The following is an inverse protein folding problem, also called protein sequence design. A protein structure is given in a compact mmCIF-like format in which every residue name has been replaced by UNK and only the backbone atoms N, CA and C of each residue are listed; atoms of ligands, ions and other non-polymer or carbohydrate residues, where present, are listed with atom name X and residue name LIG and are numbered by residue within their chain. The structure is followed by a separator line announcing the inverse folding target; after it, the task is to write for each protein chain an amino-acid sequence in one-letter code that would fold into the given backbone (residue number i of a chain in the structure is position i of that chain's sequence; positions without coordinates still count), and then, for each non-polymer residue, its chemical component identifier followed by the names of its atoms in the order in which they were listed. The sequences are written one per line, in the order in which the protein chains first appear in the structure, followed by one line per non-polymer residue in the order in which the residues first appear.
data_IF_708899786986
#
_entry.id   IF_708899786986
#
_cell.length_a   1.000
_cell.length_b   1.000
_cell.length_c   1.000
_cell.angle_alpha   90.00
_cell.angle_beta   90.00
_cell.angle_gamma   90.00
#
_symmetry.space_group_name_H-M   'P 1'
#
loop_
_entity.id
_entity.type
_entity.pdbx_description
1 polymer ?
#
# COMPACT_ATOMS: atom_id res chain seq x y z
N UNK A 1 23.36 3.68 22.17
CA UNK A 1 21.68 4.21 22.10
C UNK A 1 21.18 2.88 20.98
N UNK A 2 20.53 2.27 21.29
CA UNK A 2 20.57 1.06 19.93
C UNK A 2 20.17 1.52 18.62
N UNK A 3 20.77 1.06 18.21
CA UNK A 3 21.07 0.53 16.79
C UNK A 3 19.46 0.49 16.01
N UNK A 4 19.09 -0.30 16.99
CA UNK A 4 17.33 -0.63 16.01
C UNK A 4 16.58 0.50 16.13
N UNK A 5 16.71 1.17 17.30
CA UNK A 5 15.77 2.70 17.80
C UNK A 5 15.87 3.50 16.38
N UNK A 6 17.35 3.86 16.00
CA UNK A 6 17.95 4.74 15.45
C UNK A 6 17.45 4.31 13.90
N UNK A 7 17.15 3.13 13.63
CA UNK A 7 16.27 2.40 12.35
C UNK A 7 14.94 2.44 12.45
N UNK A 8 14.18 2.42 13.26
CA UNK A 8 13.16 2.54 13.40
C UNK A 8 12.15 4.24 13.40
N UNK A 9 13.28 5.16 13.73
CA UNK A 9 13.03 6.65 13.53
C UNK A 9 13.77 6.69 12.38
N UNK A 10 14.27 6.16 11.98
CA UNK A 10 14.65 6.98 10.73
C UNK A 10 13.80 5.98 9.49
N UNK A 11 13.27 5.31 9.73
CA UNK A 11 12.56 4.62 8.53
C UNK A 11 10.96 5.19 8.77
N UNK A 12 10.41 5.58 10.07
CA UNK A 12 9.40 7.19 10.27
C UNK A 12 9.39 7.99 9.80
N UNK A 13 10.42 8.51 9.94
CA UNK A 13 11.25 10.06 9.43
C UNK A 13 11.05 9.78 7.69
N UNK A 14 11.34 9.14 7.20
CA UNK A 14 11.24 8.39 5.74
C UNK A 14 9.43 8.59 5.24
N UNK A 15 8.98 7.72 5.34
CA UNK A 15 7.73 7.44 5.62
C UNK A 15 6.83 9.22 5.26
N UNK A 16 6.99 9.34 6.78
CA UNK A 16 6.73 10.95 6.98
C UNK A 16 6.60 12.41 5.81
N UNK A 17 8.27 11.88 5.07
CA UNK A 17 8.61 12.70 4.50
C UNK A 17 8.06 12.42 2.98
N UNK A 18 8.27 11.23 2.97
CA UNK A 18 7.07 10.63 1.47
C UNK A 18 5.71 10.90 1.53
N UNK A 19 5.35 10.87 2.29
CA UNK A 19 3.82 11.43 2.83
C UNK A 19 4.11 12.77 2.52
N UNK A 20 4.84 13.69 3.11
CA UNK A 20 4.30 15.40 2.71
C UNK A 20 4.75 15.51 1.50
N UNK A 21 5.75 14.92 0.77
CA UNK A 21 6.07 15.38 -0.34
C UNK A 21 5.07 14.93 -1.52
N UNK A 22 4.36 14.00 -1.34
CA UNK A 22 3.14 13.32 -2.22
C UNK A 22 2.07 15.01 -2.15
N UNK A 23 1.82 15.07 -0.38
CA UNK A 23 1.02 16.48 -0.47
C UNK A 23 1.11 17.39 -0.79
N UNK A 24 2.36 17.91 -1.04
CA UNK A 24 3.14 19.17 -1.80
C UNK A 24 2.91 18.92 -2.93
N UNK A 25 2.88 18.09 -3.75
CA UNK A 25 2.63 17.76 -4.86
C UNK A 25 0.81 18.06 -5.48
N UNK A 26 0.41 17.49 -4.61
CA UNK A 26 -1.30 17.69 -4.96
C UNK A 26 -1.64 18.83 -4.66
N UNK A 27 -0.85 19.87 -3.71
CA UNK A 27 -1.40 21.12 -3.26
C UNK A 27 -0.67 22.26 -4.45
N UNK A 28 0.20 21.46 -4.95
CA UNK A 28 0.99 22.67 -5.88
C UNK A 28 0.54 22.46 -7.23
N UNK A 29 -0.09 21.63 -7.67
CA UNK A 29 -0.73 21.50 -8.93
C UNK A 29 -2.28 21.34 -8.95
N UNK A 30 -2.75 21.50 -8.21
CA UNK A 30 -4.46 21.62 -7.20
C UNK A 30 -5.24 22.80 -7.37
N UNK A 31 -4.14 23.95 -6.88
CA UNK A 31 -4.82 25.23 -6.56
C UNK A 31 -5.55 24.70 -4.97
N UNK A 32 -5.34 23.92 -4.32
CA UNK A 32 -5.90 23.33 -3.62
C UNK A 32 -6.76 24.72 -2.17
N UNK A 33 -7.79 24.51 -2.17
CA UNK A 33 -8.70 25.31 -0.89
C UNK A 33 -8.35 25.37 0.89
N UNK A 34 -8.52 25.95 1.25
CA UNK A 34 -7.67 25.90 2.38
C UNK A 34 -8.20 24.37 3.39
N UNK A 35 -9.59 24.67 3.47
CA UNK A 35 -10.15 23.03 3.73
C UNK A 35 -9.44 22.22 3.58
N UNK A 36 -9.08 22.06 2.40
CA UNK A 36 -7.99 20.57 2.02
C UNK A 36 -7.05 20.51 3.05
N UNK A 37 -6.27 21.48 3.44
CA UNK A 37 -5.02 21.91 4.56
C UNK A 37 -5.17 21.36 5.37
N UNK A 38 -6.66 21.93 6.28
CA UNK A 38 -7.13 21.70 7.38
C UNK A 38 -7.18 20.24 7.79
N UNK A 39 -8.26 19.26 6.67
CA UNK A 39 -8.11 17.95 7.09
C UNK A 39 -7.20 17.28 6.30
N UNK A 40 -6.13 17.47 6.01
CA UNK A 40 -5.10 16.93 6.07
C UNK A 40 -3.92 16.96 7.23
N UNK A 41 -3.95 18.40 7.81
CA UNK A 41 -3.28 18.39 8.73
C UNK A 41 -3.61 17.81 9.96
N UNK A 42 -5.20 17.89 10.27
CA UNK A 42 -5.54 16.70 10.97
C UNK A 42 -5.52 15.34 11.00
N UNK A 43 -5.93 14.74 9.44
CA UNK A 43 -4.93 13.32 9.45
C UNK A 43 -3.70 12.91 9.63
N UNK A 44 -2.45 14.44 9.59
CA UNK A 44 -1.35 14.12 9.80
C UNK A 44 -0.78 14.35 10.86
N UNK A 45 -1.72 14.63 12.17
CA UNK A 45 -1.74 14.63 14.01
C UNK A 45 -2.22 13.51 14.17
N UNK A 46 -3.04 12.78 13.90
CA UNK A 46 -3.78 11.43 13.96
C UNK A 46 -3.24 10.31 13.48
N UNK A 47 -2.03 10.11 12.52
CA UNK A 47 -1.09 9.59 12.05
C UNK A 47 0.05 9.63 13.41
N UNK A 48 0.56 10.80 13.34
CA UNK A 48 2.09 10.90 14.24
C UNK A 48 1.60 9.92 15.68
N UNK A 49 0.22 10.48 16.69
CA UNK A 49 -0.13 9.77 17.40
C UNK A 49 -0.24 8.34 17.67
N UNK A 50 -0.73 8.13 16.32
CA UNK A 50 -1.13 6.86 16.45
C UNK A 50 0.50 5.79 15.79
N UNK A 51 1.48 6.35 15.27
CA UNK A 51 2.83 6.01 15.62
C UNK A 51 3.46 5.57 16.85
N UNK A 52 2.74 6.77 17.77
CA UNK A 52 3.43 6.65 19.13
C UNK A 52 2.97 5.94 19.83
N UNK A 53 1.51 4.94 19.62
CA UNK A 53 1.00 4.11 20.61
C UNK A 53 0.80 2.96 20.36
N UNK A 54 1.12 2.66 18.78
CA UNK A 54 1.14 1.41 18.60
C UNK A 54 2.03 0.15 18.98
N UNK A 55 1.63 -1.08 20.11
CA UNK A 55 2.39 -2.02 20.31
C UNK A 55 2.70 -2.26 19.39
N UNK A 56 4.11 -2.91 19.05
CA UNK A 56 4.87 -4.07 17.99
C UNK A 56 4.30 -5.25 18.27
N UNK A 57 3.16 -5.83 18.33
CA UNK A 57 3.16 -7.28 18.64
C UNK A 57 3.82 -8.13 17.11
N UNK A 58 4.99 -8.96 17.53
CA UNK A 58 5.80 -9.85 16.76
C UNK A 58 4.82 -11.08 16.36
N UNK A 59 3.90 -11.13 15.06
CA UNK A 59 3.74 -12.69 15.15
C UNK A 59 4.94 -13.07 13.59
N UNK A 60 5.85 -14.08 14.01
CA UNK A 60 6.92 -14.53 12.99
C UNK A 60 6.29 -15.99 13.07
N UNK A 61 5.86 -15.89 11.62
CA UNK A 61 5.58 -17.09 10.67
C UNK A 61 5.94 -16.79 9.61
N UNK A 62 7.71 -17.64 9.50
CA UNK A 62 7.89 -17.06 7.94
C UNK A 62 7.83 -18.03 7.17
N UNK A 63 7.15 -19.09 7.40
CA UNK A 63 7.12 -20.43 6.08
C UNK A 63 5.70 -20.19 5.22
N UNK A 64 4.49 -19.78 5.79
CA UNK A 64 3.31 -19.17 4.71
C UNK A 64 3.27 -18.22 3.90
N UNK A 65 4.05 -17.27 4.14
CA UNK A 65 4.07 -16.12 3.45
C UNK A 65 4.44 -15.84 2.44
N UNK A 66 5.08 -16.92 1.84
CA UNK A 66 5.61 -16.97 -0.22
C UNK A 66 4.07 -16.65 -0.54
N UNK A 67 3.36 -17.73 -0.44
CA UNK A 67 1.84 -18.42 -1.02
C UNK A 67 1.08 -17.03 -0.42
N UNK A 68 1.20 -16.28 0.28
CA UNK A 68 0.17 -15.01 0.82
C UNK A 68 0.91 -13.80 -0.02
N UNK A 69 1.72 -13.58 -0.47
CA UNK A 69 2.49 -12.59 -1.75
C UNK A 69 1.54 -12.55 -2.85
N UNK A 70 1.39 -14.18 -3.32
CA UNK A 70 0.70 -14.58 -4.36
C UNK A 70 -0.60 -13.97 -4.63
N UNK A 71 -0.78 -13.71 -3.39
CA UNK A 71 -2.54 -12.88 -3.49
C UNK A 71 -2.29 -11.32 -3.88
N UNK A 72 -1.44 -10.56 -3.85
CA UNK A 72 -1.32 -9.20 -4.60
C UNK A 72 -2.05 -9.09 -6.09
N UNK A 73 -1.69 -9.67 -6.80
CA UNK A 73 -2.10 -9.92 -8.24
C UNK A 73 -3.32 -9.96 -8.33
N UNK A 74 -3.73 -10.49 -7.35
CA UNK A 74 -5.58 -10.99 -6.80
C UNK A 74 -6.22 -9.33 -6.25
N UNK A 75 -5.79 -9.16 -5.74
CA UNK A 75 -6.11 -7.97 -4.98
C UNK A 75 -6.15 -6.40 -5.33
N UNK A 76 -4.61 -6.28 -6.53
CA UNK A 76 -4.83 -5.23 -7.79
C UNK A 76 -5.65 -5.61 -8.77
N UNK A 77 -6.02 -6.91 -9.54
CA UNK A 77 -7.03 -6.98 -10.60
C UNK A 77 -8.35 -6.50 -9.92
N UNK A 78 -9.16 -6.91 -8.55
CA UNK A 78 -10.19 -6.91 -8.51
C UNK A 78 -10.35 -5.31 -7.82
N UNK A 79 -9.25 -4.78 -7.18
CA UNK A 79 -9.66 -3.61 -7.40
C UNK A 79 -9.82 -2.24 -8.79
N UNK A 80 -8.38 -2.85 -9.53
CA UNK A 80 -8.60 -2.34 -10.46
C UNK A 80 -10.35 -2.46 -11.30
N UNK A 81 -10.67 -3.87 -11.70
CA UNK A 81 -12.18 -4.33 -12.05
C UNK A 81 -13.38 -3.30 -11.42
N UNK A 82 -12.77 -3.15 -9.86
CA UNK A 82 -13.99 -2.43 -9.50
C UNK A 82 -13.78 -0.95 -9.82
N UNK A 83 -12.28 -0.38 -9.58
CA UNK A 83 -12.29 1.13 -10.56
C UNK A 83 -13.02 1.34 -11.44
N UNK A 84 -12.39 0.62 -12.33
CA UNK A 84 -12.51 0.85 -14.16
C UNK A 84 -14.40 0.11 -14.16
N UNK A 85 -15.03 -0.43 -13.82
CA UNK A 85 -16.15 -1.49 -13.98
C UNK A 85 -17.36 -0.29 -13.96
N UNK A 86 -17.07 -0.37 -12.15
CA UNK A 86 -17.95 1.05 -11.46
C UNK A 86 -18.15 2.34 -11.71
N UNK A 87 -16.96 2.74 -11.73
CA UNK A 87 -16.48 4.03 -11.86
C UNK A 87 -16.88 5.11 -10.56
N UNK A 88 -16.48 4.24 -9.36
CA UNK A 88 -16.70 4.49 -8.29
C UNK A 88 -15.57 5.50 -7.94
N UNK A 89 -14.15 5.11 -8.69
CA UNK A 89 -12.89 6.00 -8.53
C UNK A 89 -11.83 5.39 -7.49
N UNK A 90 -10.54 5.30 -7.80
CA UNK A 90 -10.46 4.95 -7.27
C UNK A 90 -9.92 4.86 -5.61
N UNK A 91 -9.94 5.19 -4.97
CA UNK A 91 -9.77 5.26 -3.44
C UNK A 91 -10.96 4.36 -2.75
N UNK A 92 -12.34 5.24 -3.77
CA UNK A 92 -13.10 4.09 -3.17
C UNK A 92 -13.70 2.70 -3.61
N UNK A 93 -12.88 2.06 -4.60
CA UNK A 93 -12.68 0.84 -4.86
C UNK A 93 -11.59 0.03 -4.21
N UNK A 94 -10.83 0.83 -3.84
CA UNK A 94 -9.56 0.28 -2.99
C UNK A 94 -10.20 0.21 -1.51
N UNK A 95 -10.81 0.94 -0.77
CA UNK A 95 -11.49 1.02 0.67
C UNK A 95 -12.22 0.02 0.43
N UNK A 96 -13.51 0.21 -0.25
CA UNK A 96 -14.17 -1.77 -0.70
C UNK A 96 -14.09 -2.59 -0.35
N UNK A 97 -12.69 -2.73 -1.51
CA UNK A 97 -12.04 -4.09 -1.33
C UNK A 97 -11.22 -4.75 -0.21
N UNK A 98 -10.78 -3.67 0.32
CA UNK A 98 -9.75 -3.84 1.67
C UNK A 98 -10.51 -3.78 2.40
N UNK A 99 -11.62 -3.29 2.93
CA UNK A 99 -12.78 -3.38 4.14
C UNK A 99 -13.71 -4.90 3.71
N UNK A 100 -14.13 -5.49 2.23
CA UNK A 100 -14.09 -6.79 2.08
C UNK A 100 -13.13 -7.86 2.40
N UNK A 101 -11.93 -7.59 2.08
CA UNK A 101 -10.95 -8.46 2.61
C UNK A 101 -10.29 -8.76 3.95
N UNK A 102 -10.55 -7.22 4.83
CA UNK A 102 -10.91 -7.38 5.99
C UNK A 102 -11.96 -8.52 6.78
N UNK A 103 -12.47 -9.15 6.01
CA UNK A 103 -13.64 -9.94 6.52
C UNK A 103 -13.04 -11.28 6.38
N UNK A 104 -12.44 -12.08 5.35
CA UNK A 104 -11.19 -13.04 5.29
C UNK A 104 -11.18 -13.70 6.19
N UNK A 105 -10.67 -13.39 7.42
CA UNK A 105 -10.26 -14.34 8.74
C UNK A 105 -11.64 -14.39 9.04
N UNK A 106 -12.70 -14.03 9.11
CA UNK A 106 -13.80 -13.94 9.63
C UNK A 106 -14.90 -15.70 9.52
N UNK A 107 -14.24 -15.76 7.88
CA UNK A 107 -15.12 -17.07 7.37
C UNK A 107 -14.21 -18.82 8.20
N UNK A 108 -12.95 -18.76 8.47
CA UNK A 108 -12.14 -19.44 9.48
C UNK A 108 -11.58 -19.44 10.10
N UNK A 109 -12.28 -18.43 11.40
CA UNK A 109 -11.38 -18.66 12.48
C UNK A 109 -9.83 -19.23 12.92
N UNK A 110 -9.84 -20.89 12.44
CA UNK A 110 -8.74 -22.12 12.61
C UNK A 110 -7.69 -21.88 11.83
N UNK A 111 -7.91 -20.98 10.66
CA UNK A 111 -6.70 -21.07 9.92
C UNK A 111 -5.84 -20.00 9.92
N UNK A 112 -4.70 -20.11 10.08
CA UNK A 112 -3.70 -18.95 10.55
C UNK A 112 -3.45 -18.49 9.11
N UNK A 113 -3.20 -19.37 7.60
CA UNK A 113 -3.55 -18.69 6.58
C UNK A 113 -3.91 -17.65 6.22
N UNK A 114 -5.29 -17.83 6.63
CA UNK A 114 -6.87 -16.95 6.30
C UNK A 114 -6.66 -15.85 7.33
N UNK A 115 -5.69 -15.49 8.22
CA UNK A 115 -5.28 -14.56 8.58
C UNK A 115 -4.33 -13.29 8.05
N UNK A 116 -2.96 -14.31 7.48
CA UNK A 116 -1.85 -13.22 7.46
C UNK A 116 -2.67 -12.75 5.55
N UNK A 117 -3.48 -13.14 4.48
CA UNK A 117 -4.13 -12.88 3.50
C UNK A 117 -4.46 -11.58 3.47
N UNK A 118 -5.24 -10.83 4.64
CA UNK A 118 -5.66 -9.25 4.47
C UNK A 118 -4.50 -8.15 4.07
N UNK A 119 -3.29 -8.50 4.64
CA UNK A 119 -2.08 -7.23 4.06
C UNK A 119 -1.63 -7.58 2.96
N UNK A 120 -1.83 -8.61 1.77
CA UNK A 120 -1.08 -8.74 0.59
C UNK A 120 -2.75 -8.37 0.28
N UNK A 121 -3.29 -8.85 0.24
CA UNK A 121 -4.86 -8.36 -0.72
C UNK A 121 -4.80 -6.59 -0.93
N UNK A 122 -4.72 -5.87 0.65
CA UNK A 122 -4.42 -4.67 0.53
C UNK A 122 -3.43 -3.72 0.08
N UNK A 123 -2.24 -4.93 -0.06
CA UNK A 123 -1.28 -4.18 -1.20
C UNK A 123 -1.21 -4.53 -2.15
N UNK A 124 -2.39 -5.25 -2.91
CA UNK A 124 -2.63 -5.46 -4.45
C UNK A 124 -3.60 -4.44 -4.55
N UNK A 125 -4.05 -4.04 -3.51
CA UNK A 125 -5.73 -2.63 -3.85
C UNK A 125 -4.98 -1.13 -4.30
N UNK A 126 -3.83 -1.33 -3.28
CA UNK A 126 -2.90 -0.01 -3.98
C UNK A 126 -2.90 0.22 -4.63
N UNK A 127 -1.89 -0.79 -5.92
CA UNK A 127 -1.72 -1.10 -6.78
C UNK A 127 -2.77 -0.64 -7.73
N UNK A 128 -3.88 -1.84 -7.46
CA UNK A 128 -5.11 -1.26 -8.32
C UNK A 128 -5.77 -0.30 -8.26
N UNK A 129 -5.08 0.44 -7.45
CA UNK A 129 -6.03 2.00 -7.33
C UNK A 129 -5.41 3.06 -8.55
N UNK A 130 -4.01 2.98 -9.00
CA UNK A 130 -3.67 3.48 -9.91
C UNK A 130 -4.70 3.95 -11.21
N UNK A 131 -3.95 5.52 -11.11
CA UNK A 131 -5.49 6.32 -12.26
C UNK A 131 -4.96 5.17 -13.30
N UNK A 132 -6.38 5.66 -14.07
CA UNK A 132 -6.22 4.83 -15.77
C UNK A 132 -5.20 5.48 -16.66
N UNK A 133 -4.70 6.55 -16.19
CA UNK A 133 -3.36 7.67 -17.09
C UNK A 133 -2.08 6.85 -17.09
N UNK A 134 -2.20 6.11 -15.64
CA UNK A 134 -1.18 5.39 -15.24
C UNK A 134 -0.77 3.89 -16.36
N UNK A 135 -2.09 3.41 -15.24
CA UNK A 135 -2.33 2.17 -15.49
C UNK A 135 -3.70 1.95 -16.56
N UNK A 136 -3.01 1.90 -17.78
CA UNK A 136 -4.16 1.81 -19.32
C UNK A 136 -4.36 0.41 -19.45
N UNK A 137 -3.66 -0.45 -19.24
CA UNK A 137 -3.81 -1.33 -19.58
C UNK A 137 -3.60 -2.55 -18.03
N UNK A 138 -4.12 -4.07 -18.36
CA UNK A 138 -4.36 -4.91 -17.72
C UNK A 138 -2.41 -5.63 -17.35
N UNK A 139 -2.12 -5.40 -18.47
CA UNK A 139 -0.50 -5.85 -19.09
C UNK A 139 0.21 -4.67 -17.82
N UNK A 140 -0.01 -3.46 -17.94
CA UNK A 140 0.38 -2.81 -16.75
C UNK A 140 0.10 -3.39 -15.45
N UNK A 141 -0.91 -3.39 -14.90
CA UNK A 141 -1.43 -3.57 -13.85
C UNK A 141 -0.80 -5.05 -13.42
N UNK A 142 -0.83 -5.97 -14.25
CA UNK A 142 -0.10 -7.48 -13.88
C UNK A 142 1.52 -6.99 -13.36
N UNK A 143 2.01 -6.83 -14.55
CA UNK A 143 3.68 -6.49 -14.15
C UNK A 143 3.94 -5.24 -12.83
N UNK A 144 2.73 -4.29 -12.48
CA UNK A 144 2.90 -3.76 -10.85
C UNK A 144 2.58 -4.42 -9.92
N UNK A 145 1.83 -5.07 -10.09
CA UNK A 145 1.28 -6.16 -8.76
C UNK A 145 2.58 -7.50 -8.42
N UNK A 146 3.28 -8.04 -9.68
CA UNK A 146 4.36 -8.83 -9.74
C UNK A 146 5.37 -8.06 -9.28
N UNK A 147 5.95 -7.19 -9.32
CA UNK A 147 7.13 -6.75 -8.71
C UNK A 147 6.69 -5.77 -7.45
N UNK A 148 5.72 -5.36 -7.18
CA UNK A 148 5.36 -5.13 -5.71
C UNK A 148 5.13 -6.47 -4.74
N UNK A 149 4.74 -7.46 -5.64
CA UNK A 149 4.68 -8.85 -4.97
C UNK A 149 6.33 -9.46 -4.44
N UNK A 150 7.33 -9.15 -5.23
CA UNK A 150 8.58 -9.09 -4.94
C UNK A 150 8.53 -8.33 -3.78
N UNK A 151 8.62 -6.96 -4.06
CA UNK A 151 9.07 -5.73 -3.19
C UNK A 151 8.42 -6.51 -1.40
N UNK A 152 7.45 -7.04 -1.87
CA UNK A 152 6.55 -7.18 -0.14
C UNK A 152 7.16 -8.16 0.22
N UNK A 153 7.80 -9.09 -0.77
CA UNK A 153 8.43 -10.56 -0.26
C UNK A 153 9.87 -10.31 0.57
N UNK A 154 10.94 -9.13 -0.15
CA UNK A 154 11.81 -8.87 0.39
C UNK A 154 11.86 -7.23 1.54
N UNK A 155 10.96 -6.76 1.58
CA UNK A 155 10.43 -6.06 2.56
C UNK A 155 9.99 -6.59 4.02
N UNK A 156 9.90 -7.73 3.77
CA UNK A 156 9.17 -8.66 4.89
C UNK A 156 10.16 -8.87 6.22
N UNK A 157 11.53 -8.98 5.74
CA UNK A 157 12.93 -8.72 6.95
C UNK A 157 12.81 -7.41 7.49
N UNK A 158 12.59 -6.42 7.11
CA UNK A 158 13.45 -4.92 7.14
C UNK A 158 12.30 -4.37 7.86
N UNK A 159 10.88 -4.24 7.54
CA UNK A 159 10.25 -3.22 7.71
C UNK A 159 8.51 -3.82 9.11
N UNK A 160 9.27 -4.48 10.29
CA UNK A 160 8.04 -5.40 10.71
C UNK A 160 7.62 -3.88 11.93
N UNK A 161 6.10 -3.95 11.66
CA UNK A 161 5.04 -3.17 12.18
C UNK A 161 5.56 -1.64 12.28
N UNK A 162 6.36 -0.96 11.06
CA UNK A 162 5.75 0.27 10.41
C UNK A 162 4.47 0.32 9.53
N UNK A 163 4.07 1.51 10.20
CA UNK A 163 2.93 1.93 9.27
C UNK A 163 3.12 2.18 8.14
N UNK A 164 2.13 2.38 7.04
CA UNK A 164 2.45 2.76 5.76
C UNK A 164 3.50 1.89 4.38
N UNK A 165 3.74 0.67 5.31
CA UNK A 165 4.73 -0.19 4.00
C UNK A 165 4.19 -0.74 3.33
N UNK A 166 2.92 -1.13 3.25
CA UNK A 166 1.73 -1.64 2.15
C UNK A 166 2.07 -0.41 0.97
N UNK A 167 1.74 0.84 1.32
CA UNK A 167 1.54 1.91 0.23
C UNK A 167 2.99 2.02 -0.08
N UNK A 168 4.11 1.95 0.36
CA UNK A 168 5.24 2.66 0.29
C UNK A 168 5.42 1.27 -1.19
N UNK A 169 5.68 -0.07 -0.53
CA UNK A 169 5.42 -1.36 -1.67
C UNK A 169 4.84 -0.93 -3.17
N UNK A 170 3.47 -0.68 -2.98
CA UNK A 170 3.04 -0.68 -3.89
C UNK A 170 3.05 0.73 -4.68
N UNK A 171 3.71 1.85 -4.27
CA UNK A 171 4.15 3.05 -4.87
C UNK A 171 5.64 2.49 -5.69
N UNK A 172 6.43 1.69 -4.59
CA UNK A 172 7.28 1.63 -5.56
C UNK A 172 7.19 0.94 -6.46
N UNK A 173 6.73 -0.46 -6.86
CA UNK A 173 6.30 -1.43 -8.09
C UNK A 173 5.94 -0.45 -9.01
N UNK A 174 4.64 0.16 -8.41
CA UNK A 174 3.71 1.21 -9.54
C UNK A 174 4.38 2.32 -10.27
N UNK A 175 6.07 2.49 -9.70
CA UNK A 175 7.22 3.79 -10.30
C UNK A 175 8.03 2.55 -10.88
N UNK A 176 8.27 1.81 -10.38
CA UNK A 176 9.13 1.26 -11.11
C UNK A 176 8.86 0.52 -12.70
N UNK A 177 7.28 0.24 -12.61
CA UNK A 177 7.25 -0.70 -13.32
C UNK A 177 6.51 0.42 -14.84
N UNK A 178 6.19 1.75 -14.35
CA UNK A 178 6.33 2.65 -15.35
C UNK A 178 7.50 2.93 -15.92
N UNK A 179 8.76 3.12 -15.35
CA UNK A 179 9.54 3.30 -15.56
C UNK A 179 10.28 2.17 -16.50
N UNK A 180 9.72 1.19 -16.81
CA UNK A 180 10.08 -0.04 -17.56
C UNK A 180 9.15 0.26 -18.77
N UNK A 181 8.36 0.55 -18.82
CA UNK A 181 7.18 0.55 -20.24
C UNK A 181 7.46 1.66 -20.59
N UNK A 182 8.00 3.24 -19.99
CA UNK A 182 8.45 4.41 -20.76
C UNK A 182 9.86 3.88 -21.27
N UNK A 183 10.57 3.34 -20.94
CA UNK A 183 11.95 2.97 -21.95
C UNK A 183 11.23 1.82 -22.82
N UNK A 184 10.57 0.91 -22.67
CA UNK A 184 9.89 -0.09 -23.78
C UNK A 184 9.09 1.21 -24.89
N UNK A 185 8.65 1.44 -24.64
CA UNK A 185 7.71 2.35 -26.07
C UNK A 185 8.82 3.38 -26.71
N UNK A 186 9.73 3.75 -25.81
CA UNK A 186 10.69 4.43 -27.02
C UNK A 186 11.33 3.51 -28.57
#
# INVERSE_FOLDING_TARGET
MNKTKIIKISTILLFLFLQLALLYTIVYENRASIWVFITISIIGIMVLIGYTKLPLHHHDHLYEKFLVTLWVPVGALCTYFLNVDTGLGPVLAASGFGLAASFIPHLNKKSEYLKSLPPALYCGAFVGMSGTNVASSLAFIITASIITAIFLSLSKSLFTGVGGKLGTLAFGGVALTSFIFFLLSQ
#
